data_IF_495189575114
#
_entry.id   IF_495189575114
#
_cell.length_a   1.000
_cell.length_b   1.000
_cell.length_c   1.000
_cell.angle_alpha   90.00
_cell.angle_beta   90.00
_cell.angle_gamma   90.00
#
_symmetry.space_group_name_H-M   'P 1'
#
loop_
_entity.id
_entity.type
_entity.pdbx_description
1 polymer ?
#
# COMPACT_ATOMS: atom_id res chain seq x y z
N UNK A 1 21.27 -19.73 -0.53
CA UNK A 1 20.64 -19.13 -2.21
C UNK A 1 20.31 -17.73 -1.54
N UNK A 2 20.74 -16.63 -1.62
CA UNK A 2 20.26 -15.18 -1.32
C UNK A 2 19.83 -14.77 -2.45
N UNK A 3 18.11 -15.15 -2.65
CA UNK A 3 17.27 -14.70 -3.75
C UNK A 3 16.59 -12.98 -2.68
N UNK A 4 17.18 -12.13 -3.05
CA UNK A 4 16.49 -10.88 -2.65
C UNK A 4 17.71 -9.74 -2.49
N UNK A 5 18.26 -9.20 -3.74
CA UNK A 5 18.91 -8.03 -3.55
C UNK A 5 18.49 -6.50 -2.94
N UNK A 6 18.67 -6.27 -2.00
CA UNK A 6 18.67 -4.84 -1.67
C UNK A 6 17.41 -3.67 -2.39
N UNK A 7 18.32 -4.19 -3.65
CA UNK A 7 17.73 -2.76 -5.00
C UNK A 7 16.48 -3.54 -5.29
N UNK A 8 16.07 -4.88 -4.96
CA UNK A 8 14.60 -5.67 -5.49
C UNK A 8 13.50 -5.05 -4.63
N UNK A 9 14.31 -4.87 -3.32
CA UNK A 9 13.55 -4.77 -2.20
C UNK A 9 12.70 -3.12 -2.40
N UNK A 10 13.70 -2.84 -2.68
CA UNK A 10 13.63 -1.01 -2.98
C UNK A 10 12.55 -0.92 -3.73
N UNK A 11 12.58 -1.42 -5.15
CA UNK A 11 11.69 -1.38 -6.01
C UNK A 11 10.74 -1.55 -5.79
N UNK A 12 10.23 -2.81 -4.89
CA UNK A 12 8.76 -3.66 -4.87
C UNK A 12 8.10 -2.52 -4.29
N UNK A 13 8.78 -2.00 -3.04
CA UNK A 13 8.53 -0.96 -1.85
C UNK A 13 7.61 0.23 -2.69
N UNK A 14 8.82 0.79 -3.51
CA UNK A 14 8.42 2.26 -4.52
C UNK A 14 6.96 1.44 -5.14
N UNK A 15 6.77 0.79 -6.36
CA UNK A 15 5.48 -0.09 -6.40
C UNK A 15 4.41 0.01 -5.69
N UNK A 16 4.72 -0.91 -4.67
CA UNK A 16 3.45 -1.15 -3.76
C UNK A 16 3.06 0.28 -2.98
N UNK A 17 3.59 1.52 -2.88
CA UNK A 17 3.49 2.52 -1.99
C UNK A 17 3.19 3.32 -3.19
N UNK A 18 3.25 3.61 -4.93
CA UNK A 18 2.21 3.99 -5.95
C UNK A 18 1.17 3.52 -5.80
N UNK A 19 1.05 2.11 -5.89
CA UNK A 19 -0.37 1.28 -6.00
C UNK A 19 -1.50 1.68 -4.32
N UNK A 20 -0.79 1.97 -3.34
CA UNK A 20 -1.34 2.66 -2.57
C UNK A 20 -2.32 3.79 -2.85
N UNK A 21 -1.30 4.63 -3.29
CA UNK A 21 -1.86 5.88 -3.30
C UNK A 21 -3.04 5.97 -4.76
N UNK A 22 -3.00 5.09 -5.69
CA UNK A 22 -3.56 4.77 -6.54
C UNK A 22 -5.20 4.58 -6.48
N UNK A 23 -5.21 3.43 -5.36
CA UNK A 23 -6.22 3.07 -4.50
C UNK A 23 -6.72 3.96 -3.39
N UNK A 24 -6.17 4.69 -2.93
CA UNK A 24 -6.85 5.90 -2.59
C UNK A 24 -7.22 7.05 -3.11
N UNK A 25 -7.24 7.21 -4.48
CA UNK A 25 -7.87 8.36 -5.36
C UNK A 25 -8.77 7.63 -6.09
N UNK A 26 -9.14 6.49 -6.15
CA UNK A 26 -9.99 5.66 -6.52
C UNK A 26 -11.67 6.01 -5.67
N UNK A 27 -12.47 5.88 -6.83
CA UNK A 27 -13.51 5.92 -5.64
C UNK A 27 -13.65 5.22 -4.59
N UNK A 28 -14.86 5.49 -3.61
CA UNK A 28 -15.26 4.60 -2.38
C UNK A 28 -15.46 3.36 -2.68
N UNK A 29 -14.68 2.22 -2.15
CA UNK A 29 -15.14 0.50 -2.72
C UNK A 29 -14.62 -0.50 -0.99
N UNK A 30 -15.69 -0.52 -0.66
CA UNK A 30 -15.26 -1.44 0.52
C UNK A 30 -14.03 -2.87 0.04
N UNK A 31 -14.07 -3.23 -0.96
CA UNK A 31 -12.79 -3.84 -1.58
C UNK A 31 -11.65 -3.42 -1.15
N UNK A 32 -11.74 -2.30 -2.11
CA UNK A 32 -10.27 -1.46 -1.27
C UNK A 32 -10.13 -1.53 -0.17
N UNK A 33 -10.83 -0.82 0.52
CA UNK A 33 -10.84 -0.99 2.04
C UNK A 33 -10.09 -2.22 2.79
N UNK A 34 -10.74 -2.99 2.66
CA UNK A 34 -10.16 -4.11 3.23
C UNK A 34 -9.55 -4.94 2.26
N UNK A 35 -8.91 -4.80 1.03
CA UNK A 35 -7.38 -4.70 0.25
C UNK A 35 -6.53 -4.12 1.45
N UNK A 36 -6.84 -2.78 1.52
CA UNK A 36 -5.59 -1.93 2.30
C UNK A 36 -5.29 -2.18 3.79
N UNK A 37 -6.74 -2.95 4.51
CA UNK A 37 -6.13 -3.60 5.68
C UNK A 37 -5.53 -4.41 6.00
N UNK A 38 -5.79 -5.34 5.04
CA UNK A 38 -4.94 -6.45 4.50
C UNK A 38 -3.14 -6.18 4.24
N UNK A 39 -3.03 -5.43 3.56
CA UNK A 39 -2.09 -4.78 2.98
C UNK A 39 -1.12 -4.02 4.31
N UNK A 40 -1.88 -3.16 5.35
CA UNK A 40 -0.91 -2.40 6.19
C UNK A 40 -0.65 -3.45 7.07
N UNK A 41 -0.65 -4.86 7.52
CA UNK A 41 -0.14 -6.07 8.32
C UNK A 41 0.86 -6.27 8.00
N UNK A 42 1.27 -6.43 6.54
CA UNK A 42 2.95 -7.25 6.44
C UNK A 42 3.18 -6.25 5.31
N UNK A 43 2.98 -4.76 5.25
CA UNK A 43 3.76 -3.63 4.81
C UNK A 43 5.09 -3.26 5.53
N UNK A 44 6.20 -2.68 5.16
CA UNK A 44 7.23 -2.47 5.84
C UNK A 44 6.36 -0.94 5.92
N UNK A 45 7.59 -0.10 7.18
CA UNK A 45 7.36 1.07 7.24
C UNK A 45 7.36 2.40 6.58
N UNK A 46 7.39 2.13 5.49
CA UNK A 46 7.12 2.83 4.48
C UNK A 46 6.12 2.80 3.35
N UNK A 47 5.98 1.89 3.12
CA UNK A 47 4.74 1.26 2.37
C UNK A 47 3.59 1.63 3.24
N UNK A 48 3.11 1.42 4.32
CA UNK A 48 2.63 1.38 5.50
C UNK A 48 1.76 2.97 5.46
N UNK A 49 2.21 3.49 5.83
CA UNK A 49 2.27 5.36 5.91
C UNK A 49 1.00 5.32 4.89
N UNK A 50 1.70 5.03 3.76
CA UNK A 50 0.76 5.12 2.10
C UNK A 50 -0.10 4.78 1.83
N UNK A 51 -0.30 3.20 3.13
CA UNK A 51 -1.93 2.59 2.80
C UNK A 51 -2.66 3.06 3.72
N UNK A 52 -2.27 3.88 5.06
CA UNK A 52 -2.97 4.21 6.24
C UNK A 52 -3.66 5.78 5.12
N UNK A 53 -2.77 6.25 5.20
CA UNK A 53 -3.27 7.99 4.28
C UNK A 53 -4.48 7.09 2.92
N UNK A 54 -4.26 6.10 2.16
CA UNK A 54 -5.38 5.18 1.61
C UNK A 54 -6.10 5.22 2.15
N UNK A 55 -6.45 4.35 3.06
CA UNK A 55 -7.90 3.92 3.83
C UNK A 55 -8.61 5.34 4.52
N UNK A 56 -7.97 6.43 4.89
CA UNK A 56 -8.72 7.62 5.63
C UNK A 56 -9.01 7.72 4.57
N UNK A 57 -8.58 8.06 3.31
CA UNK A 57 -9.32 8.75 1.94
C UNK A 57 -10.43 7.75 1.38
N UNK A 58 -10.28 6.80 1.51
CA UNK A 58 -11.74 5.66 0.75
C UNK A 58 -12.44 5.73 2.17
N UNK A 59 -12.09 5.91 3.34
CA UNK A 59 -13.26 6.14 4.19
C UNK A 59 -14.07 8.05 4.73
N UNK A 60 -13.00 8.54 4.05
CA UNK A 60 -13.90 10.14 3.73
C UNK A 60 -14.45 10.06 2.45
N UNK A 61 -14.27 9.61 1.54
CA UNK A 61 -15.65 10.07 0.59
C UNK A 61 -16.60 8.89 0.59
#
# INVERSE_FOLDING_TARGET
>A
RTEGSPLRRMGHERWLRNIAVALGNAPADERIIAALEKQAKSASALVREHVQWALERQRRR
#
